data_IF_937335463644
#
_entry.id   IF_937335463644
#
_cell.length_a   1.000
_cell.length_b   1.000
_cell.length_c   1.000
_cell.angle_alpha   90.00
_cell.angle_beta   90.00
_cell.angle_gamma   90.00
#
_symmetry.space_group_name_H-M   'P 1'
#
loop_
_entity.id
_entity.type
_entity.pdbx_description
1 polymer ?
#
# COMPACT_ATOMS: atom_id res chain seq x y z
N UNK A 1 -24.32 0.69 63.08
CA UNK A 1 -23.58 1.35 62.26
C UNK A 1 -23.78 0.79 60.95
N UNK A 2 -23.92 1.04 59.69
CA UNK A 2 -23.77 -0.12 58.55
C UNK A 2 -24.36 -0.63 58.04
N UNK A 3 -25.32 -0.98 57.20
CA UNK A 3 -25.74 -0.03 56.10
C UNK A 3 -26.89 -1.16 55.08
N UNK A 4 -27.39 -0.64 54.60
CA UNK A 4 -28.88 -1.49 53.76
C UNK A 4 -28.11 -2.20 52.26
N UNK A 5 -28.38 -2.78 51.79
CA UNK A 5 -28.06 -2.68 50.94
C UNK A 5 -29.00 -3.76 49.49
N UNK A 6 -30.35 -2.80 49.18
CA UNK A 6 -30.83 -3.55 48.04
C UNK A 6 -30.24 -3.37 46.99
N UNK A 7 -30.55 -4.08 45.73
CA UNK A 7 -31.09 -3.93 44.48
C UNK A 7 -29.93 -5.26 43.62
N UNK A 8 -30.53 -6.43 43.39
CA UNK A 8 -30.36 -7.25 42.37
C UNK A 8 -31.60 -7.06 40.75
N UNK A 9 -31.33 -5.77 40.17
CA UNK A 9 -31.78 -5.54 38.89
C UNK A 9 -30.62 -6.02 38.33
N UNK A 10 -31.22 -7.46 37.31
CA UNK A 10 -30.57 -7.58 36.20
C UNK A 10 -31.11 -6.93 35.55
N UNK A 11 -30.69 -5.79 35.20
CA UNK A 11 -31.20 -5.01 33.79
C UNK A 11 -30.80 -6.01 32.66
N UNK A 12 -31.37 -6.85 32.21
CA UNK A 12 -31.20 -7.07 30.63
C UNK A 12 -31.10 -6.26 29.67
N UNK A 13 -29.42 -5.82 29.06
CA UNK A 13 -29.07 -5.02 27.63
C UNK A 13 -30.39 -5.58 26.77
N UNK A 14 -30.72 -5.38 26.58
CA UNK A 14 -31.30 -5.64 24.74
C UNK A 14 -31.13 -5.01 24.49
N UNK A 15 -30.71 -6.46 23.21
CA UNK A 15 -29.56 -6.04 21.80
C UNK A 15 -30.75 -5.37 21.10
N UNK A 16 -31.44 -3.97 20.79
CA UNK A 16 -31.58 -2.68 19.96
C UNK A 16 -31.04 -3.33 18.68
N UNK A 17 -32.04 -3.79 17.89
CA UNK A 17 -31.27 -3.86 16.44
C UNK A 17 -31.33 -2.66 15.43
N UNK A 18 -30.02 -2.45 15.44
CA UNK A 18 -28.96 -1.26 14.57
C UNK A 18 -30.25 -0.65 13.50
N UNK A 19 -30.86 0.37 13.78
CA UNK A 19 -31.46 1.55 12.71
C UNK A 19 -31.13 0.95 11.63
N UNK A 20 -31.34 1.20 10.47
CA UNK A 20 -30.83 1.18 9.27
C UNK A 20 -30.52 2.42 8.90
N UNK A 21 -28.85 2.45 8.54
CA UNK A 21 -28.38 3.81 8.03
C UNK A 21 -29.09 4.69 7.09
N UNK A 22 -29.98 5.50 6.98
CA UNK A 22 -30.18 6.22 5.98
C UNK A 22 -29.41 5.97 4.57
N UNK A 23 -30.35 5.73 3.67
CA UNK A 23 -29.44 5.54 2.76
C UNK A 23 -29.33 6.89 2.00
N UNK A 24 -27.90 7.30 1.80
CA UNK A 24 -27.69 8.22 1.05
C UNK A 24 -28.22 8.70 -0.06
N UNK A 25 -29.22 9.63 -0.07
CA UNK A 25 -29.73 9.90 -1.68
C UNK A 25 -29.11 9.31 -3.15
N UNK A 26 -29.82 8.43 -3.89
CA UNK A 26 -29.46 8.16 -5.35
C UNK A 26 -30.09 9.78 -5.43
N UNK A 27 -29.31 10.73 -5.77
CA UNK A 27 -29.40 11.90 -6.49
C UNK A 27 -30.31 11.89 -7.55
N UNK A 28 -31.20 11.61 -7.82
CA UNK A 28 -32.01 12.02 -8.95
C UNK A 28 -31.36 12.96 -9.49
N UNK A 29 -31.27 13.32 -10.93
CA UNK A 29 -30.48 14.20 -11.85
C UNK A 29 -31.76 15.48 -12.02
N UNK A 30 -32.10 15.92 -11.23
CA UNK A 30 -32.71 17.27 -10.76
C UNK A 30 -32.55 18.05 -11.66
N UNK A 31 -33.02 18.28 -12.82
CA UNK A 31 -33.00 19.58 -13.89
C UNK A 31 -32.85 21.07 -12.99
N UNK A 32 -30.95 21.81 -12.51
CA UNK A 32 -31.32 22.76 -11.95
C UNK A 32 -32.07 23.78 -12.47
N UNK A 33 -32.82 24.63 -11.91
CA UNK A 33 -33.31 25.76 -12.43
C UNK A 33 -32.43 26.79 -12.36
N UNK A 34 -32.95 28.32 -13.31
CA UNK A 34 -32.20 29.17 -13.63
C UNK A 34 -31.77 30.17 -12.27
N UNK A 35 -32.38 29.70 -10.81
CA UNK A 35 -32.03 30.43 -9.64
C UNK A 35 -30.90 30.11 -9.31
N UNK A 36 -30.42 28.61 -9.58
CA UNK A 36 -29.00 28.32 -9.78
C UNK A 36 -27.56 28.60 -10.76
N UNK A 37 -28.00 29.50 -11.47
CA UNK A 37 -27.12 29.85 -12.36
C UNK A 37 -25.61 30.02 -12.20
N UNK A 38 -24.56 29.89 -12.93
CA UNK A 38 -23.31 30.46 -12.06
C UNK A 38 -22.74 29.75 -11.71
N UNK A 39 -22.06 29.70 -10.41
CA UNK A 39 -20.90 29.13 -9.51
C UNK A 39 -21.73 27.84 -9.01
N UNK A 40 -23.24 28.18 -8.80
CA UNK A 40 -24.38 27.58 -7.62
C UNK A 40 -24.80 26.34 -8.94
N UNK A 41 -24.38 26.26 -9.96
CA UNK A 41 -24.77 25.27 -10.65
C UNK A 41 -23.89 24.42 -10.85
N UNK A 42 -23.00 24.38 -10.15
CA UNK A 42 -21.59 23.61 -10.19
C UNK A 42 -21.30 22.94 -9.01
N UNK A 43 -22.56 23.80 -7.78
CA UNK A 43 -22.68 23.27 -6.11
C UNK A 43 -22.98 22.05 -6.46
N UNK A 44 -22.35 20.96 -5.67
CA UNK A 44 -22.31 19.46 -5.61
C UNK A 44 -22.59 18.46 -7.17
N UNK A 45 -21.39 19.08 -8.13
CA UNK A 45 -21.04 18.02 -9.47
C UNK A 45 -20.15 17.11 -8.79
N UNK A 46 -20.30 16.46 -8.84
CA UNK A 46 -19.79 14.94 -8.45
C UNK A 46 -18.33 14.67 -9.32
N UNK A 47 -17.98 15.70 -10.21
CA UNK A 47 -16.37 15.64 -10.67
C UNK A 47 -15.32 15.35 -9.88
N UNK A 48 -14.92 14.44 -9.44
CA UNK A 48 -13.74 14.66 -8.62
C UNK A 48 -12.40 15.02 -9.19
N UNK A 49 -12.33 15.80 -10.30
CA UNK A 49 -11.62 16.62 -10.81
C UNK A 49 -11.37 17.87 -9.91
N UNK A 50 -12.02 18.24 -8.91
CA UNK A 50 -11.83 20.05 -8.71
C UNK A 50 -12.68 20.36 -7.20
N UNK A 51 -11.74 20.94 -6.39
CA UNK A 51 -12.18 20.94 -4.82
C UNK A 51 -13.46 21.82 -5.23
N UNK A 52 -13.61 22.50 -6.05
CA UNK A 52 -15.31 23.53 -5.74
C UNK A 52 -14.82 24.52 -7.07
N UNK A 53 -15.66 25.45 -7.05
CA UNK A 53 -15.72 26.52 -8.53
C UNK A 53 -15.79 27.79 -7.53
N UNK A 54 -14.92 28.67 -8.61
CA UNK A 54 -15.15 30.51 -8.29
C UNK A 54 -15.14 30.91 -9.15
N UNK A 55 -16.50 32.05 -9.13
CA UNK A 55 -16.10 33.09 -10.55
C UNK A 55 -15.59 34.07 -10.29
N UNK A 56 -14.77 34.26 -11.34
CA UNK A 56 -13.34 35.90 -11.74
C UNK A 56 -13.84 35.87 -12.76
N UNK A 57 -14.25 37.92 -12.55
CA UNK A 57 -14.18 38.31 -14.33
C UNK A 57 -15.08 37.79 -15.05
N UNK A 58 -16.42 37.28 -14.12
CA UNK A 58 -17.47 36.17 -15.65
C UNK A 58 -17.20 35.27 -15.74
N UNK A 59 -15.66 34.52 -15.90
CA UNK A 59 -15.57 33.05 -15.61
C UNK A 59 -15.37 32.21 -14.45
N UNK A 60 -15.90 30.79 -14.50
CA UNK A 60 -15.77 30.16 -13.49
C UNK A 60 -14.74 29.55 -13.38
N UNK A 61 -13.84 29.59 -12.71
CA UNK A 61 -12.75 28.68 -12.05
C UNK A 61 -12.77 27.46 -11.89
N UNK A 62 -12.47 26.63 -11.71
CA UNK A 62 -11.84 25.23 -10.73
C UNK A 62 -11.02 25.39 -9.84
N UNK A 63 -11.23 25.64 -8.41
CA UNK A 63 -10.20 25.63 -7.30
C UNK A 63 -9.55 23.73 -7.23
N UNK A 64 -8.42 23.90 -7.45
CA UNK A 64 -7.47 22.61 -7.75
C UNK A 64 -7.44 21.82 -5.93
N UNK A 65 -7.65 20.58 -6.03
CA UNK A 65 -7.32 20.09 -4.87
C UNK A 65 -5.80 20.61 -4.29
N UNK A 66 -6.35 21.24 -3.53
CA UNK A 66 -5.12 21.71 -2.42
C UNK A 66 -4.29 20.71 -1.84
N UNK A 67 -3.05 20.32 -2.08
CA UNK A 67 -1.93 19.68 -1.50
C UNK A 67 -1.75 20.78 -0.53
N UNK A 68 -2.59 19.66 1.08
CA UNK A 68 -2.24 20.45 2.01
C UNK A 68 -0.78 20.36 2.67
N UNK A 69 0.08 21.02 2.44
CA UNK A 69 0.89 21.60 2.82
C UNK A 69 1.30 22.05 3.94
N UNK A 70 0.99 20.94 4.69
CA UNK A 70 0.69 20.87 6.23
C UNK A 70 2.44 21.56 7.01
N UNK A 71 1.88 22.75 7.10
CA UNK A 71 2.97 23.79 7.94
C UNK A 71 3.77 22.48 9.26
N UNK A 72 4.71 21.56 8.62
CA UNK A 72 4.98 20.55 9.85
C UNK A 72 5.63 21.38 11.14
N UNK A 73 4.85 21.67 11.88
CA UNK A 73 5.74 21.72 13.30
C UNK A 73 6.73 21.02 13.46
N UNK A 74 6.90 20.01 12.93
CA UNK A 74 7.80 18.93 13.40
C UNK A 74 9.46 19.22 12.65
N UNK A 75 10.25 19.29 13.79
CA UNK A 75 12.12 19.97 12.72
C UNK A 75 12.13 19.19 11.61
N UNK A 76 12.61 19.44 10.46
CA UNK A 76 13.31 19.21 9.16
C UNK A 76 14.56 18.27 9.90
N UNK A 77 14.39 16.90 9.55
CA UNK A 77 15.34 16.39 9.57
C UNK A 77 16.18 16.54 8.39
N UNK A 78 17.98 16.69 9.09
CA UNK A 78 18.60 17.14 8.23
C UNK A 78 18.99 16.42 6.73
N UNK A 79 18.45 15.58 6.49
CA UNK A 79 18.31 15.00 5.39
C UNK A 79 16.71 14.85 4.93
N UNK A 80 16.67 15.71 3.75
CA UNK A 80 15.44 15.68 3.33
C UNK A 80 15.46 14.42 1.86
N UNK A 81 16.67 14.15 1.58
CA UNK A 81 17.21 13.63 0.24
C UNK A 81 16.82 12.05 1.07
N UNK A 82 15.55 11.06 0.80
CA UNK A 82 15.78 9.64 0.88
C UNK A 82 16.26 9.40 -0.61
N UNK A 83 17.37 8.50 -0.12
CA UNK A 83 17.79 7.57 -1.57
C UNK A 83 17.27 7.16 -2.34
N UNK A 84 17.61 7.22 -3.40
CA UNK A 84 16.44 6.74 -4.86
C UNK A 84 16.27 5.66 -4.52
N UNK A 85 17.03 4.57 -3.84
CA UNK A 85 16.57 3.38 -3.71
C UNK A 85 15.66 3.13 -2.04
N UNK A 86 15.50 4.20 -1.46
CA UNK A 86 14.48 4.12 -0.34
C UNK A 86 13.00 4.54 -0.89
N UNK A 87 13.69 5.43 -1.70
CA UNK A 87 12.13 5.89 -2.58
C UNK A 87 11.17 4.64 -3.18
N UNK A 88 12.30 4.43 -4.22
CA UNK A 88 11.84 3.03 -5.06
C UNK A 88 11.36 1.69 -4.57
N UNK A 89 11.88 1.13 -3.20
CA UNK A 89 11.25 -0.11 -2.30
C UNK A 89 10.71 0.61 -1.47
N UNK A 90 10.26 1.61 -1.14
CA UNK A 90 9.21 2.01 -0.24
C UNK A 90 8.05 0.92 -0.51
N UNK A 91 7.49 0.28 0.87
CA UNK A 91 6.42 -0.65 0.79
C UNK A 91 5.59 0.23 0.77
N UNK A 92 4.48 0.54 -0.38
CA UNK A 92 3.09 1.12 -0.45
C UNK A 92 1.70 0.23 0.04
N UNK A 93 1.27 0.22 1.44
CA UNK A 93 0.55 -0.78 2.45
C UNK A 93 -0.79 -1.17 0.96
N UNK A 94 -1.32 -0.33 0.74
CA UNK A 94 -2.73 -0.36 0.01
C UNK A 94 -2.43 0.69 -1.15
N UNK A 95 -2.47 -0.29 -2.26
CA UNK A 95 -2.65 0.31 -3.84
C UNK A 95 -2.97 -0.76 -4.37
N UNK A 96 -4.41 -1.43 -4.69
CA UNK A 96 -4.64 -2.13 -5.68
C UNK A 96 -5.45 -1.39 -6.63
N UNK A 97 -5.88 -2.25 -7.50
CA UNK A 97 -6.72 -1.77 -9.00
C UNK A 97 -8.08 -1.80 -8.11
N UNK A 98 -8.76 -2.31 -7.34
CA UNK A 98 -10.45 -1.94 -6.65
C UNK A 98 -10.51 -1.04 -5.97
N UNK A 99 -9.27 -0.08 -5.34
CA UNK A 99 -9.09 0.67 -4.36
C UNK A 99 -9.51 2.36 -4.73
N UNK A 100 -10.35 2.86 -4.12
CA UNK A 100 -10.96 4.50 -4.01
C UNK A 100 -9.44 4.93 -3.60
N UNK A 101 -8.81 5.79 -4.18
CA UNK A 101 -7.99 6.93 -4.16
C UNK A 101 -6.75 6.32 -3.93
N UNK A 102 -6.41 5.78 -4.94
CA UNK A 102 -5.54 5.19 -5.35
C UNK A 102 -4.29 6.13 -5.89
N UNK A 103 -2.88 6.24 -5.85
CA UNK A 103 -2.15 7.72 -6.42
C UNK A 103 -2.40 7.87 -7.55
N UNK A 104 -2.43 9.12 -8.42
CA UNK A 104 -2.24 8.90 -9.44
C UNK A 104 -0.91 8.95 -10.35
N UNK A 105 -0.30 8.05 -10.40
CA UNK A 105 1.06 7.46 -11.21
C UNK A 105 1.17 7.68 -12.26
N UNK A 106 1.95 8.09 -13.08
CA UNK A 106 1.88 6.81 -14.64
C UNK A 106 2.05 5.42 -14.59
N UNK A 107 1.31 4.87 -15.39
CA UNK A 107 0.61 3.76 -16.08
C UNK A 107 2.34 2.73 -15.71
N UNK A 108 2.38 1.47 -14.96
CA UNK A 108 3.76 1.08 -15.34
C UNK A 108 2.75 -0.36 -15.03
N UNK A 109 2.98 -1.36 -15.91
CA UNK A 109 2.14 -2.96 -15.86
C UNK A 109 2.35 -3.63 -14.24
N UNK A 110 4.13 -3.38 -13.99
CA UNK A 110 4.68 -3.89 -12.84
C UNK A 110 4.10 -3.23 -11.42
N UNK A 111 3.67 -2.52 -11.63
CA UNK A 111 3.16 -1.62 -10.27
C UNK A 111 1.88 -1.85 -9.30
N UNK A 112 2.16 -1.98 -8.25
CA UNK A 112 1.20 -2.65 -7.25
C UNK A 112 -0.31 -2.30 -7.58
N UNK A 113 -0.45 -0.84 -8.07
CA UNK A 113 -1.38 -0.46 -8.30
C UNK A 113 -2.28 -1.55 -9.26
N UNK A 114 -2.34 -1.91 -9.90
CA UNK A 114 -2.10 -3.11 -11.22
C UNK A 114 -2.89 -4.11 -10.35
N UNK A 115 -2.45 -4.37 -9.31
CA UNK A 115 -2.56 -6.25 -8.69
C UNK A 115 -4.41 -6.25 -8.04
N UNK A 116 -4.57 -7.46 -7.95
CA UNK A 116 -5.83 -7.39 -7.42
C UNK A 116 -5.43 -7.77 -6.12
N UNK A 117 -6.24 -6.91 -5.02
CA UNK A 117 -6.23 -7.25 -3.47
C UNK A 117 -5.92 -8.71 -2.94
N UNK A 118 -5.22 -9.60 -2.52
CA UNK A 118 -4.98 -10.68 -2.30
C UNK A 118 -5.23 -10.23 -0.70
N UNK A 119 -5.97 -11.53 -0.11
CA UNK A 119 -6.42 -11.33 1.25
C UNK A 119 -4.92 -11.64 2.30
N UNK A 120 -5.01 -11.13 2.86
CA UNK A 120 -4.11 -11.94 3.77
C UNK A 120 -4.20 -12.68 4.50
N UNK A 121 -3.16 -14.02 4.42
CA UNK A 121 -3.30 -15.36 5.09
C UNK A 121 -4.28 -15.01 6.34
N UNK A 122 -5.13 -16.13 6.63
CA UNK A 122 -5.39 -16.71 8.15
C UNK A 122 -4.46 -16.34 8.90
N UNK A 123 -3.98 -15.59 10.16
CA UNK A 123 -3.14 -15.64 11.10
C UNK A 123 -3.57 -17.11 11.83
N UNK A 124 -2.36 -18.14 11.51
CA UNK A 124 -2.46 -19.36 12.47
C UNK A 124 -3.08 -19.06 13.99
N UNK A 125 -3.58 -20.07 14.60
CA UNK A 125 -3.97 -20.53 15.94
C UNK A 125 -2.24 -19.70 16.58
N UNK A 126 -2.87 -19.47 17.83
CA UNK A 126 -1.74 -19.73 18.18
C UNK A 126 -0.58 -21.03 19.47
N UNK A 127 -1.48 -21.88 18.60
CA UNK A 127 -0.93 -23.62 19.27
C UNK A 127 -1.20 -24.54 18.15
N UNK A 128 -1.11 -24.21 17.30
CA UNK A 128 -1.67 -25.37 15.87
C UNK A 128 -0.51 -24.85 14.94
N UNK A 129 0.45 -25.75 15.24
CA UNK A 129 1.79 -25.64 14.42
C UNK A 129 1.91 -26.97 13.86
N UNK A 130 0.81 -27.35 12.76
CA UNK A 130 0.92 -28.95 12.23
C UNK A 130 1.38 -28.34 11.11
N UNK A 131 3.04 -28.48 10.77
CA UNK A 131 3.88 -28.62 9.34
C UNK A 131 3.46 -29.84 8.87
N UNK A 132 2.86 -29.39 7.95
CA UNK A 132 2.42 -30.47 6.89
C UNK A 132 3.69 -30.46 6.26
N UNK A 133 4.76 -31.19 6.07
CA UNK A 133 5.64 -30.88 4.64
C UNK A 133 4.87 -32.16 3.88
N UNK A 134 4.26 -31.95 2.85
CA UNK A 134 4.08 -32.90 1.76
C UNK A 134 5.20 -32.69 0.84
N UNK A 135 5.88 -33.59 1.10
CA UNK A 135 6.49 -34.35 -0.14
C UNK A 135 7.49 -34.14 -0.77
N UNK A 136 8.87 -33.32 0.02
CA UNK A 136 9.93 -32.98 -0.71
C UNK A 136 10.14 -31.75 -1.37
N UNK A 137 9.26 -30.84 -1.88
CA UNK A 137 9.30 -29.77 -3.46
C UNK A 137 9.62 -28.68 -2.55
N UNK A 138 9.51 -28.49 -1.35
CA UNK A 138 10.12 -26.68 -0.61
C UNK A 138 11.22 -26.75 -0.05
N UNK A 139 12.56 -27.60 -1.11
CA UNK A 139 13.35 -27.15 -0.50
C UNK A 139 14.17 -25.34 -1.09
N UNK A 140 13.10 -24.53 -0.66
CA UNK A 140 13.71 -23.15 -1.23
C UNK A 140 15.21 -22.84 -0.81
N UNK A 141 16.28 -23.49 -1.33
CA UNK A 141 17.10 -23.06 -1.24
C UNK A 141 17.36 -21.42 -1.57
N UNK A 142 17.42 -20.46 -0.42
CA UNK A 142 17.40 -18.84 -1.09
C UNK A 142 18.42 -18.41 -2.07
N UNK A 143 19.11 -18.96 -2.46
CA UNK A 143 20.52 -19.10 -3.79
C UNK A 143 20.43 -19.73 -5.33
N UNK A 144 18.67 -19.83 -5.45
CA UNK A 144 18.25 -20.75 -6.78
C UNK A 144 17.77 -19.54 -7.84
N UNK A 145 17.86 -18.32 -7.29
CA UNK A 145 17.23 -17.09 -8.14
C UNK A 145 18.13 -15.97 -7.81
N UNK A 146 19.55 -16.63 -7.39
CA UNK A 146 20.35 -15.38 -8.04
C UNK A 146 21.04 -15.22 -9.55
N UNK A 147 20.64 -13.97 -10.14
CA UNK A 147 20.88 -14.17 -11.58
C UNK A 147 22.74 -13.95 -11.68
N UNK A 148 23.43 -14.95 -12.47
CA UNK A 148 24.87 -15.02 -12.95
C UNK A 148 25.32 -13.30 -12.77
N UNK A 149 24.92 -12.65 -12.91
CA UNK A 149 25.54 -11.05 -13.00
C UNK A 149 25.72 -10.36 -11.22
N UNK A 150 24.66 -11.24 -10.81
CA UNK A 150 24.64 -10.73 -8.82
C UNK A 150 26.06 -11.35 -8.78
N UNK A 151 26.12 -12.61 -9.00
CA UNK A 151 26.98 -13.36 -8.18
C UNK A 151 28.60 -13.31 -8.63
N UNK A 152 28.73 -13.53 -9.78
CA UNK A 152 29.91 -13.77 -10.67
C UNK A 152 29.92 -12.77 -11.90
N UNK A 153 31.11 -11.39 -11.65
CA UNK A 153 31.39 -10.24 -12.04
C UNK A 153 32.18 -10.98 -14.15
N UNK A 154 32.74 -11.88 -13.68
CA UNK A 154 33.24 -12.96 -15.05
C UNK A 154 32.47 -13.52 -15.90
N UNK A 155 31.14 -13.90 -15.51
CA UNK A 155 30.13 -14.22 -16.05
C UNK A 155 30.08 -15.62 -16.13
N UNK A 156 31.09 -16.09 -15.46
CA UNK A 156 31.10 -17.74 -15.13
C UNK A 156 29.78 -18.60 -14.60
N UNK A 157 29.52 -19.49 -15.24
CA UNK A 157 28.58 -20.43 -14.25
C UNK A 157 28.70 -20.35 -13.26
N UNK A 158 27.74 -20.71 -12.72
CA UNK A 158 27.74 -21.10 -11.08
C UNK A 158 28.34 -22.47 -10.37
N UNK A 159 29.27 -22.45 -9.28
CA UNK A 159 30.07 -23.63 -9.19
C UNK A 159 29.05 -24.33 -8.27
N UNK A 160 28.79 -25.47 -8.28
CA UNK A 160 28.43 -26.16 -7.47
C UNK A 160 28.89 -26.65 -6.00
N UNK A 161 30.23 -26.52 -6.05
CA UNK A 161 30.93 -27.38 -5.08
C UNK A 161 30.42 -25.87 -3.55
N UNK A 162 30.59 -26.81 -2.83
CA UNK A 162 30.64 -26.01 -1.31
C UNK A 162 32.12 -25.78 -0.52
N UNK A 163 32.92 -26.88 -0.91
CA UNK A 163 34.21 -26.99 -0.85
C UNK A 163 34.98 -25.25 -0.84
N UNK A 164 35.56 -24.91 0.53
CA UNK A 164 35.63 -23.64 0.24
C UNK A 164 37.44 -23.49 -0.03
N UNK A 165 38.06 -24.28 0.28
CA UNK A 165 39.30 -24.70 -0.39
C UNK A 165 39.54 -25.21 -1.99
N UNK A 166 38.86 -26.04 -2.39
CA UNK A 166 38.69 -25.99 -3.76
C UNK A 166 38.65 -25.28 -4.26
N UNK A 167 37.59 -24.15 -3.96
CA UNK A 167 36.96 -22.84 -4.88
C UNK A 167 38.66 -21.96 -4.36
N UNK A 168 38.82 -21.90 -3.57
CA UNK A 168 40.45 -20.97 -3.62
C UNK A 168 41.40 -21.38 -4.03
N UNK A 169 41.43 -22.68 -4.38
CA UNK A 169 42.61 -22.96 -5.20
C UNK A 169 42.47 -22.75 -6.79
N UNK A 170 41.11 -23.11 -7.48
CA UNK A 170 41.02 -22.90 -8.48
C UNK A 170 40.92 -21.38 -8.70
N UNK A 171 40.27 -20.48 -7.87
CA UNK A 171 40.52 -19.24 -8.14
C UNK A 171 41.83 -18.58 -8.39
N UNK A 172 42.62 -18.77 -7.56
CA UNK A 172 44.32 -19.05 -7.77
C UNK A 172 44.25 -18.73 -8.83
N UNK A 173 44.03 -20.59 -9.70
CA UNK A 173 44.85 -20.55 -10.73
C UNK A 173 44.37 -19.67 -11.83
N UNK A 174 42.93 -19.34 -11.92
CA UNK A 174 42.42 -18.90 -13.10
C UNK A 174 43.44 -17.22 -13.28
N UNK A 175 43.05 -16.77 -11.36
CA UNK A 175 43.67 -15.09 -11.67
C UNK A 175 45.49 -15.49 -12.37
N UNK A 176 45.90 -16.41 -11.91
CA UNK A 176 47.53 -16.84 -12.74
C UNK A 176 47.59 -17.03 -14.12
N UNK A 177 46.26 -17.08 -14.80
CA UNK A 177 46.46 -17.44 -16.37
C UNK A 177 45.65 -15.88 -16.74
N UNK A 178 45.07 -15.61 -16.01
CA UNK A 178 44.38 -13.68 -16.40
C UNK A 178 46.21 -12.88 -16.48
N UNK A 179 46.84 -13.11 -15.80
CA UNK A 179 48.07 -12.06 -15.40
C UNK A 179 48.91 -12.31 -16.09
N UNK A 180 49.31 -12.99 -17.60
CA UNK A 180 49.79 -13.28 -18.31
C UNK A 180 49.44 -12.93 -19.74
#
# INVERSE_FOLDING_TARGET
SSRFSPRSRLARSLLLPSLPRPLLAMTELTKRTHQEAGTNYLKGSKVNSAKGYVSVAGTILGLPHGTRSRSSASPRLRFETVSEHQHKFREAPYCYASMDGKPLTPYSPNSHRNRLAVDDAPVPFKNSSAVEFDDGMFKCDKRRFLTTNAVHFIGAPCDPRTNQGIISHSTKFVKSQQTK
#
